data_IF_218442435305
#
_entry.id   IF_218442435305
#
_cell.length_a   1.000
_cell.length_b   1.000
_cell.length_c   1.000
_cell.angle_alpha   90.00
_cell.angle_beta   90.00
_cell.angle_gamma   90.00
#
_symmetry.space_group_name_H-M   'P 1'
#
loop_
_entity.id
_entity.type
_entity.pdbx_description
1 polymer ?
#
# COMPACT_ATOMS: atom_id res chain seq x y z
N UNK A 1 -0.46 -29.78 -1.64
CA UNK A 1 -0.90 -29.56 -3.80
C UNK A 1 0.63 -29.32 -4.42
N UNK A 2 0.90 -28.94 -5.56
CA UNK A 2 2.09 -28.63 -6.07
C UNK A 2 2.64 -27.20 -6.59
N UNK A 3 1.21 -26.72 -6.52
CA UNK A 3 1.41 -25.18 -6.44
C UNK A 3 0.25 -24.48 -5.36
N UNK A 4 0.73 -24.57 -4.24
CA UNK A 4 -0.06 -24.54 -3.01
C UNK A 4 -0.68 -22.61 -3.13
N UNK A 5 0.42 -21.62 -3.56
CA UNK A 5 -0.31 -20.18 -3.60
C UNK A 5 0.08 -19.49 -2.18
N UNK A 6 -0.85 -18.45 -1.83
CA UNK A 6 -0.30 -17.83 -0.37
C UNK A 6 -1.17 -18.95 0.47
N UNK A 7 -0.14 -18.90 1.72
CA UNK A 7 -0.38 -19.90 2.66
C UNK A 7 -1.11 -18.94 3.49
N UNK A 8 -0.53 -18.14 3.83
CA UNK A 8 -1.03 -17.13 5.20
C UNK A 8 -2.53 -16.66 5.40
N UNK A 9 -2.75 -16.50 6.35
CA UNK A 9 -4.59 -15.50 6.95
C UNK A 9 -4.08 -14.38 6.52
N UNK A 10 -4.78 -13.54 6.38
CA UNK A 10 -5.15 -11.91 6.11
C UNK A 10 -5.77 -11.47 7.57
N UNK A 11 -4.88 -10.80 8.08
CA UNK A 11 -5.20 -9.47 8.91
C UNK A 11 -5.13 -7.81 8.35
N UNK A 12 -6.68 -7.58 8.37
CA UNK A 12 -6.10 -5.78 7.70
C UNK A 12 -6.78 -4.86 9.20
N UNK A 13 -5.51 -4.28 9.40
CA UNK A 13 -5.82 -3.18 10.74
C UNK A 13 -6.46 -1.99 10.07
N UNK A 14 -7.38 -1.41 10.51
CA UNK A 14 -7.49 0.05 10.19
C UNK A 14 -7.30 0.57 11.74
N UNK A 15 -6.31 1.62 11.52
CA UNK A 15 -6.11 2.96 12.07
C UNK A 15 -7.06 3.89 12.23
N UNK A 16 -7.34 4.34 11.45
CA UNK A 16 -8.55 5.47 10.88
C UNK A 16 -9.26 5.65 10.33
N UNK A 17 -10.45 5.46 9.86
CA UNK A 17 -11.53 5.41 9.22
C UNK A 17 -11.15 6.59 8.36
N UNK A 18 -11.77 7.18 7.25
CA UNK A 18 -11.63 7.54 6.47
C UNK A 18 -12.58 9.05 7.01
N UNK A 19 -13.66 8.80 7.37
CA UNK A 19 -14.94 9.74 8.03
C UNK A 19 -14.91 9.59 9.86
N UNK A 20 -13.44 9.18 9.96
CA UNK A 20 -13.41 9.72 11.53
C UNK A 20 -12.13 10.71 11.54
N UNK A 21 -12.53 11.85 12.49
CA UNK A 21 -11.67 13.10 12.60
C UNK A 21 -10.31 12.62 13.60
N UNK A 22 -8.95 12.84 12.84
CA UNK A 22 -8.07 13.08 13.77
C UNK A 22 -7.62 12.98 15.34
N UNK A 23 -8.43 13.81 15.78
CA UNK A 23 -8.53 14.52 17.53
C UNK A 23 -9.11 12.66 18.04
N UNK A 24 -10.06 11.91 17.44
CA UNK A 24 -10.40 10.64 17.87
C UNK A 24 -9.90 9.12 17.62
N UNK A 25 -8.87 9.31 16.58
CA UNK A 25 -8.02 8.07 16.13
C UNK A 25 -6.48 8.18 16.17
N UNK A 26 -6.16 9.60 17.39
CA UNK A 26 -4.76 9.66 17.76
C UNK A 26 -4.57 8.54 18.44
N UNK A 27 -4.98 8.08 19.41
CA UNK A 27 -4.38 6.68 20.05
C UNK A 27 -4.23 5.42 19.27
N UNK A 28 -4.94 5.40 17.96
CA UNK A 28 -5.05 4.26 17.01
C UNK A 28 -3.91 4.41 16.45
N UNK A 29 -3.43 5.58 15.64
CA UNK A 29 -2.32 5.70 14.98
C UNK A 29 -0.96 5.28 15.46
N UNK A 30 -1.04 6.09 17.41
CA UNK A 30 0.51 5.15 17.71
C UNK A 30 0.06 4.53 17.90
N UNK A 31 -0.35 3.13 18.01
CA UNK A 31 -0.50 1.84 17.79
C UNK A 31 0.15 1.54 16.30
N UNK A 32 0.53 2.05 15.87
CA UNK A 32 1.06 1.37 14.22
C UNK A 32 2.54 1.54 14.94
N UNK A 33 3.31 2.25 15.48
CA UNK A 33 4.61 2.37 16.54
C UNK A 33 4.88 0.90 17.23
N UNK A 34 3.91 0.53 17.11
CA UNK A 34 3.61 -0.82 18.33
C UNK A 34 4.54 -1.98 17.72
N UNK A 35 5.70 -2.72 18.46
CA UNK A 35 6.33 -3.91 18.15
C UNK A 35 5.35 -4.80 17.87
N UNK A 36 5.85 -5.71 16.72
CA UNK A 36 5.31 -7.27 16.95
C UNK A 36 3.49 -7.16 16.60
N UNK A 37 3.53 -5.91 16.39
CA UNK A 37 2.01 -6.22 15.79
C UNK A 37 1.78 -6.29 14.22
N UNK A 38 3.12 -5.81 13.22
CA UNK A 38 3.52 -6.58 11.86
C UNK A 38 4.15 -7.44 11.91
N UNK A 39 4.54 -8.33 11.19
CA UNK A 39 5.48 -9.69 10.60
C UNK A 39 5.84 -9.41 9.36
N UNK A 40 4.64 -9.90 8.60
CA UNK A 40 4.65 -10.30 7.05
C UNK A 40 3.81 -9.40 6.59
N UNK A 41 4.53 -9.12 5.16
CA UNK A 41 3.82 -8.18 4.55
C UNK A 41 3.08 -8.87 2.93
N UNK A 42 1.63 -8.64 2.75
CA UNK A 42 1.59 -9.31 1.66
C UNK A 42 0.40 -8.12 0.40
N UNK A 43 1.67 -7.41 0.05
CA UNK A 43 1.48 -6.21 -0.74
C UNK A 43 0.21 -5.64 -1.64
N UNK A 44 -0.04 -6.83 -2.67
CA UNK A 44 -0.95 -7.40 -3.53
C UNK A 44 -1.74 -7.40 -3.27
N UNK A 45 -2.15 -8.15 -1.84
CA UNK A 45 -3.70 -8.30 -0.69
C UNK A 45 -4.38 -6.56 -0.12
N UNK A 46 -3.01 -6.13 -0.01
CA UNK A 46 -3.29 -5.04 1.21
C UNK A 46 -4.00 -3.79 0.05
N UNK A 47 -3.54 -4.03 -1.30
CA UNK A 47 -3.46 -3.30 -2.20
C UNK A 47 -5.37 -3.22 -2.97
N UNK A 48 -5.26 -4.60 -2.91
CA UNK A 48 -6.99 -5.07 -3.15
C UNK A 48 -7.89 -4.46 -2.51
N UNK A 49 -7.54 -5.18 -1.34
CA UNK A 49 -8.28 -4.39 0.15
C UNK A 49 -8.76 -3.28 -0.14
N UNK A 50 -7.72 -2.31 -0.27
CA UNK A 50 -7.74 -1.23 0.27
C UNK A 50 -8.52 -0.68 -1.32
N UNK A 51 -8.39 -1.44 -2.67
CA UNK A 51 -9.11 -0.40 -3.47
C UNK A 51 -10.47 -0.97 -3.69
N UNK A 52 -10.80 -1.92 -2.66
CA UNK A 52 -12.26 -2.96 -2.82
C UNK A 52 -13.18 -1.79 -2.38
N UNK A 53 -12.59 -1.08 -0.91
CA UNK A 53 -13.21 0.01 -0.13
C UNK A 53 -13.21 1.28 -0.68
N UNK A 54 -12.26 1.86 -1.46
CA UNK A 54 -11.84 3.43 -1.93
C UNK A 54 -12.52 3.37 -2.83
N UNK A 55 -12.70 2.02 -3.89
CA UNK A 55 -13.63 2.03 -5.93
C UNK A 55 -15.16 2.66 -4.79
N UNK A 56 -15.49 1.98 -4.08
CA UNK A 56 -16.90 2.73 -3.91
C UNK A 56 -17.88 3.57 -3.04
N UNK A 57 -16.41 4.45 -2.54
CA UNK A 57 -16.78 6.01 -2.13
C UNK A 57 -17.51 6.97 -2.76
N UNK A 58 -17.74 7.84 -2.38
CA UNK A 58 -19.19 8.14 -3.16
C UNK A 58 -18.27 9.70 -3.91
N UNK A 59 -17.12 10.10 -3.57
CA UNK A 59 -16.17 11.01 -3.42
C UNK A 59 -15.41 10.70 -5.01
N UNK A 60 -15.50 12.06 -5.76
CA UNK A 60 -15.43 11.68 -7.03
C UNK A 60 -13.94 11.47 -7.55
N UNK A 61 -13.22 11.81 -7.08
CA UNK A 61 -11.94 11.41 -7.06
C UNK A 61 -11.12 10.45 -6.18
N UNK A 62 -10.52 9.62 -6.11
CA UNK A 62 -10.62 8.50 -5.53
C UNK A 62 -8.60 8.46 -5.70
N UNK A 63 -8.37 8.43 -4.83
CA UNK A 63 -6.80 8.12 -4.49
C UNK A 63 -6.22 7.06 -3.64
N UNK A 64 -5.75 6.41 -4.00
CA UNK A 64 -4.73 5.61 -3.25
C UNK A 64 -3.25 5.39 -3.17
N UNK A 65 -2.85 6.40 -2.16
CA UNK A 65 -2.06 6.27 -1.50
C UNK A 65 -0.82 5.16 -0.65
N UNK A 66 0.17 4.77 -1.58
CA UNK A 66 0.99 3.70 -0.85
C UNK A 66 1.99 4.24 0.01
N UNK A 67 2.48 4.20 1.56
CA UNK A 67 3.38 4.22 2.08
C UNK A 67 3.88 2.92 2.78
N UNK A 68 5.72 2.65 1.98
CA UNK A 68 6.39 1.53 2.40
C UNK A 68 7.54 1.81 2.43
N UNK A 69 7.93 0.67 3.69
CA UNK A 69 9.56 0.85 4.33
C UNK A 69 10.31 -0.50 3.46
N UNK A 70 9.46 -1.51 2.91
CA UNK A 70 10.19 -2.44 2.21
C UNK A 70 9.24 -3.58 0.83
N UNK A 71 9.52 -4.53 0.62
CA UNK A 71 9.34 -5.09 -0.67
C UNK A 71 8.14 -6.01 0.12
N UNK A 72 6.92 -6.64 -0.85
CA UNK A 72 6.32 -7.79 -0.03
C UNK A 72 7.05 -9.22 0.40
N UNK A 73 6.90 -9.61 1.55
CA UNK A 73 8.01 -10.53 1.96
C UNK A 73 6.64 -11.86 2.95
N UNK A 74 6.90 -12.93 3.64
CA UNK A 74 6.05 -14.11 3.33
C UNK A 74 6.78 -15.36 3.49
N UNK A 75 7.21 -15.49 4.84
CA UNK A 75 8.17 -16.57 4.55
C UNK A 75 7.65 -18.01 4.28
N UNK A 76 6.60 -18.23 4.62
CA UNK A 76 5.63 -19.23 4.62
C UNK A 76 5.41 -19.27 3.10
N UNK A 77 5.04 -18.31 2.57
CA UNK A 77 4.50 -18.58 0.63
C UNK A 77 6.23 -18.73 0.52
N UNK A 78 6.40 -18.07 0.97
CA UNK A 78 7.79 -18.56 -0.37
C UNK A 78 9.10 -19.53 -0.28
N UNK A 79 8.97 -20.15 0.95
CA UNK A 79 9.64 -21.38 1.52
C UNK A 79 9.00 -22.59 0.27
N UNK A 80 7.58 -22.37 -0.48
CA UNK A 80 6.96 -23.44 -0.99
C UNK A 80 6.43 -23.11 -2.63
N UNK A 81 6.93 -21.35 -2.72
CA UNK A 81 6.86 -21.20 -4.13
C UNK A 81 7.87 -20.71 -4.75
N UNK A 82 7.54 -20.24 -6.08
CA UNK A 82 8.72 -19.20 -7.20
C UNK A 82 8.97 -18.15 -5.91
N UNK A 83 10.35 -17.59 -5.76
CA UNK A 83 10.70 -16.42 -5.44
C UNK A 83 10.32 -15.68 -5.44
N UNK A 84 9.98 -15.45 -6.66
CA UNK A 84 8.93 -14.53 -6.90
C UNK A 84 7.38 -13.88 -7.02
N UNK A 85 7.08 -14.85 -6.55
CA UNK A 85 5.48 -15.14 -6.22
C UNK A 85 4.62 -13.89 -5.92
N UNK A 86 4.75 -12.88 -4.83
CA UNK A 86 4.44 -11.98 -4.60
C UNK A 86 5.03 -10.86 -4.56
N UNK A 87 6.27 -10.80 -5.27
CA UNK A 87 6.24 -9.87 -6.47
C UNK A 87 5.22 -9.90 -7.53
N UNK A 88 5.45 -10.90 -8.15
CA UNK A 88 4.22 -10.59 -9.98
C UNK A 88 3.21 -10.53 -8.97
N UNK A 89 2.79 -10.86 -7.98
CA UNK A 89 1.49 -10.26 -7.32
C UNK A 89 1.04 -9.07 -7.28
N UNK A 90 2.09 -8.64 -6.58
CA UNK A 90 1.80 -7.16 -6.31
C UNK A 90 1.89 -6.40 -8.27
N UNK A 91 3.07 -6.58 -8.83
CA UNK A 91 2.96 -6.00 -10.17
C UNK A 91 1.35 -6.20 -10.72
N UNK A 92 0.65 -7.34 -10.94
CA UNK A 92 -0.28 -7.67 -11.68
C UNK A 92 -1.43 -7.16 -10.91
N UNK A 93 -1.34 -6.30 -9.71
CA UNK A 93 -2.52 -5.69 -8.91
C UNK A 93 -2.61 -4.44 -9.35
N UNK A 94 -1.09 -3.95 -9.42
CA UNK A 94 -0.69 -2.68 -9.78
C UNK A 94 -1.29 -2.08 -10.98
N UNK A 95 -0.71 -3.24 -11.67
CA UNK A 95 -1.00 -2.88 -13.13
C UNK A 95 -2.81 -2.87 -13.54
N UNK A 96 -3.52 -3.78 -13.13
CA UNK A 96 -4.47 -3.48 -13.17
C UNK A 96 -5.24 -2.50 -12.56
N UNK A 97 -4.86 -2.09 -11.35
CA UNK A 97 -5.08 -0.88 -10.95
C UNK A 97 -5.07 0.05 -11.85
N UNK A 98 -4.07 0.55 -12.28
CA UNK A 98 -3.42 1.92 -12.86
C UNK A 98 -4.24 1.85 -14.20
N UNK A 99 -4.20 0.67 -15.06
CA UNK A 99 -5.03 0.06 -16.55
C UNK A 99 -6.18 0.30 -16.45
N UNK A 100 -6.78 -0.34 -15.44
CA UNK A 100 -8.77 -0.51 -15.82
C UNK A 100 -9.19 0.02 -14.45
N UNK A 101 -8.67 0.27 -13.84
CA UNK A 101 -9.87 0.94 -12.40
C UNK A 101 -9.84 2.71 -12.63
N UNK A 102 -10.84 3.04 -11.80
CA UNK A 102 -10.83 4.76 -11.61
C UNK A 102 -10.10 5.48 -10.60
N UNK A 103 -9.83 4.56 -9.71
CA UNK A 103 -8.60 4.86 -8.56
C UNK A 103 -7.33 5.56 -9.78
N UNK A 104 -7.19 6.25 -8.86
CA UNK A 104 -5.54 6.88 -8.92
C UNK A 104 -4.76 6.13 -7.94
N UNK A 105 -3.44 5.82 -8.06
CA UNK A 105 -2.49 5.27 -7.68
C UNK A 105 -1.33 5.57 -7.40
N UNK A 106 -0.61 6.22 -6.11
CA UNK A 106 0.46 6.66 -5.97
C UNK A 106 1.53 6.09 -5.02
N UNK A 107 2.97 6.15 -4.86
CA UNK A 107 3.42 5.65 -3.74
C UNK A 107 4.40 6.26 -3.12
N UNK A 108 4.84 5.87 -2.13
CA UNK A 108 5.91 6.67 -1.43
C UNK A 108 6.82 5.83 -0.68
N UNK A 109 8.04 5.62 -1.09
CA UNK A 109 9.61 4.53 -0.55
C UNK A 109 9.97 5.27 0.74
N UNK A 110 10.12 4.67 1.76
CA UNK A 110 10.87 4.76 2.87
C UNK A 110 12.09 4.50 2.82
N UNK A 111 13.24 4.75 2.48
CA UNK A 111 14.45 4.14 2.45
C UNK A 111 14.79 2.81 1.78
N UNK A 112 13.72 2.78 0.61
CA UNK A 112 13.21 1.64 0.22
C UNK A 112 12.81 2.31 -1.40
N UNK A 113 13.84 1.35 -2.79
CA UNK A 113 12.62 2.38 -4.17
C UNK A 113 11.52 1.10 -4.23
N UNK A 114 10.81 2.22 -4.62
CA UNK A 114 9.11 1.87 -4.87
C UNK A 114 8.91 1.89 -6.33
N UNK A 115 9.81 2.75 -7.18
CA UNK A 115 9.00 3.24 -8.10
C UNK A 115 9.29 2.15 -9.28
N UNK A 116 10.22 1.19 -8.84
CA UNK A 116 9.95 -0.48 -10.09
C UNK A 116 8.65 -1.24 -9.72
N UNK A 117 7.69 -0.58 -9.21
CA UNK A 117 6.47 -1.25 -8.62
C UNK A 117 5.14 0.31 -9.16
N UNK A 118 5.18 1.49 -9.10
CA UNK A 118 4.16 2.17 -9.07
C UNK A 118 4.51 3.57 -10.42
N UNK A 119 3.73 3.77 -11.18
CA UNK A 119 3.93 4.53 -12.12
C UNK A 119 4.30 5.82 -11.40
N UNK A 120 3.55 6.34 -10.33
CA UNK A 120 3.47 7.13 -9.96
C UNK A 120 4.17 7.22 -8.42
N UNK A 121 5.52 7.07 -8.32
CA UNK A 121 6.47 6.84 -7.01
C UNK A 121 7.46 8.30 -6.73
N UNK A 122 7.46 8.11 -5.61
CA UNK A 122 8.37 8.63 -4.83
C UNK A 122 9.36 8.35 -3.60
N UNK A 123 10.87 8.27 -3.67
CA UNK A 123 11.56 7.53 -2.53
C UNK A 123 12.14 8.71 -1.64
N UNK A 124 11.65 8.32 -0.03
CA UNK A 124 12.75 9.34 0.65
C UNK A 124 13.58 8.73 1.31
N UNK A 125 14.47 9.15 1.68
CA UNK A 125 15.60 8.74 2.85
C UNK A 125 15.33 8.29 4.49
N UNK A 126 14.29 9.06 5.08
CA UNK A 126 13.80 8.86 6.11
C UNK A 126 11.98 9.65 6.41
N UNK A 127 11.68 9.43 7.49
CA UNK A 127 10.72 9.59 7.31
C UNK A 127 10.42 11.13 7.81
N UNK A 128 11.12 11.90 8.15
CA UNK A 128 11.07 13.21 8.61
C UNK A 128 10.57 14.06 7.09
N UNK A 129 11.02 13.47 5.84
CA UNK A 129 10.70 14.01 4.55
C UNK A 129 8.86 13.62 4.20
N UNK A 130 8.15 12.93 4.85
CA UNK A 130 7.19 12.31 4.55
C UNK A 130 6.14 13.38 4.50
N UNK A 131 5.94 14.14 4.78
CA UNK A 131 4.83 15.52 5.05
C UNK A 131 4.97 15.86 4.27
N UNK A 132 6.19 16.20 3.98
CA UNK A 132 6.49 17.65 2.06
C UNK A 132 6.05 17.05 1.29
N UNK A 133 6.83 15.79 1.31
CA UNK A 133 6.59 14.88 -0.27
C UNK A 133 5.07 14.29 0.00
N UNK A 134 4.25 13.88 0.58
CA UNK A 134 2.94 13.52 0.49
C UNK A 134 2.08 15.10 -0.28
N UNK A 135 2.44 16.02 0.09
CA UNK A 135 1.81 17.45 -0.33
C UNK A 135 2.05 17.33 -1.58
N UNK A 136 3.67 16.93 -1.76
CA UNK A 136 3.86 17.22 -3.41
C UNK A 136 3.12 16.23 -4.37
N UNK A 137 3.16 15.00 -3.80
CA UNK A 137 2.96 13.97 -4.65
C UNK A 137 0.95 14.28 -4.79
N UNK A 138 0.60 14.69 -3.78
CA UNK A 138 -0.97 15.40 -3.98
C UNK A 138 -1.37 16.66 -5.15
N UNK A 139 -0.34 17.19 -4.97
CA UNK A 139 -0.07 18.45 -5.87
C UNK A 139 0.16 18.11 -7.11
N UNK A 140 1.19 16.93 -7.20
CA UNK A 140 1.64 16.65 -9.29
C UNK A 140 0.21 15.93 -8.85
N UNK A 141 -0.84 15.39 -8.51
CA UNK A 141 -2.00 14.65 -8.90
C UNK A 141 -3.18 16.18 -9.99
N UNK A 142 -2.78 17.03 -9.69
CA UNK A 142 -3.37 18.01 -10.14
C UNK A 142 -3.27 18.97 -11.53
N UNK A 143 -1.86 19.04 -11.67
CA UNK A 143 -1.05 19.47 -12.25
C UNK A 143 -1.32 18.40 -13.79
N UNK A 144 -2.15 17.62 -14.07
CA UNK A 144 -2.12 16.87 -15.25
C UNK A 144 -3.66 17.03 -15.90
N UNK A 145 -2.94 18.58 -16.23
CA UNK A 145 -4.55 18.63 -17.17
C UNK A 145 -3.84 19.12 -18.52
#
# INVERSE_FOLDING_TARGET
>A
PPHPGRLNDLRHIIYKPADEPYRRARKSLGLMMREGLLKENIDGEALMWAHSRIVNRPEERRILMVISDGAPVDDSTLSVNHGAYLDQHLRQVIEWIETRSPVELCAIGIGHDVTRYYSRAVTIMDAEQLGGTMVEQLAGLFDID
#
